data_IF_765066620800
#
_entry.id   IF_765066620800
#
_cell.length_a   1.000
_cell.length_b   1.000
_cell.length_c   1.000
_cell.angle_alpha   90.00
_cell.angle_beta   90.00
_cell.angle_gamma   90.00
#
_symmetry.space_group_name_H-M   'P 1'
#
loop_
_entity.id
_entity.type
_entity.pdbx_description
1 polymer ?
#
# COMPACT_ATOMS: atom_id res chain seq x y z
N UNK A 1 1.95 8.89 16.32
CA UNK A 1 1.77 7.37 17.22
C UNK A 1 2.64 6.49 16.60
N UNK A 2 2.98 5.41 17.75
CA UNK A 2 3.60 4.06 18.30
C UNK A 2 2.42 2.98 17.17
N UNK A 3 3.52 2.15 17.16
CA UNK A 3 2.56 0.67 16.54
C UNK A 3 1.69 0.59 17.32
N UNK A 4 1.58 0.23 19.05
CA UNK A 4 0.83 0.06 19.68
C UNK A 4 -0.52 0.92 19.77
N UNK A 5 -0.01 2.00 20.04
CA UNK A 5 -1.07 3.61 19.65
C UNK A 5 -1.94 3.25 18.62
N UNK A 6 -1.44 2.70 17.19
CA UNK A 6 -2.22 3.01 16.02
C UNK A 6 -2.97 1.82 16.09
N UNK A 7 -3.03 0.83 16.68
CA UNK A 7 -3.24 -0.81 16.89
C UNK A 7 -4.48 -0.31 17.73
N UNK A 8 -4.41 0.57 18.87
CA UNK A 8 -5.13 0.98 19.87
C UNK A 8 -6.34 1.85 19.38
N UNK A 9 -5.98 2.85 18.51
CA UNK A 9 -6.62 3.84 17.76
C UNK A 9 -7.11 3.24 16.63
N UNK A 10 -6.96 2.25 15.66
CA UNK A 10 -7.46 1.36 15.23
C UNK A 10 -8.89 0.49 16.12
N UNK A 11 -8.56 -0.05 16.68
CA UNK A 11 -9.76 -0.87 17.67
C UNK A 11 -10.58 0.67 18.06
N UNK A 12 -10.41 1.52 18.67
CA UNK A 12 -11.19 2.05 19.13
C UNK A 12 -12.00 3.33 18.21
N UNK A 13 -11.45 3.19 17.11
CA UNK A 13 -12.50 3.64 15.69
C UNK A 13 -12.58 2.12 14.69
N UNK A 14 -13.51 1.65 15.49
CA UNK A 14 -13.69 -0.31 14.73
C UNK A 14 -14.92 0.45 13.70
N UNK A 15 -16.30 1.69 13.50
CA UNK A 15 -17.06 1.74 12.92
C UNK A 15 -16.02 2.69 11.99
N UNK A 16 -14.77 3.07 11.76
CA UNK A 16 -14.06 3.86 10.82
C UNK A 16 -12.68 2.93 10.32
N UNK A 17 -12.47 3.21 9.15
CA UNK A 17 -11.39 2.70 8.58
C UNK A 17 -10.10 3.14 8.15
N UNK A 18 -8.86 3.10 8.34
CA UNK A 18 -7.42 3.92 8.00
C UNK A 18 -8.09 4.21 6.58
N UNK A 19 -7.71 5.32 5.56
CA UNK A 19 -7.82 6.16 4.42
C UNK A 19 -6.49 6.06 4.01
N UNK A 20 -5.63 7.05 4.84
CA UNK A 20 -4.45 7.20 4.60
C UNK A 20 -3.12 6.79 5.48
N UNK A 21 -2.25 5.99 5.50
CA UNK A 21 -0.94 5.47 6.33
C UNK A 21 -0.01 5.96 6.02
N UNK A 22 0.76 6.79 6.87
CA UNK A 22 2.24 7.16 6.60
C UNK A 22 3.20 6.67 7.94
N UNK A 23 4.31 6.31 7.54
CA UNK A 23 5.29 6.36 8.44
C UNK A 23 6.26 7.57 8.66
N UNK A 24 7.02 7.92 9.49
CA UNK A 24 7.56 8.68 9.36
C UNK A 24 9.14 8.48 10.38
N UNK A 25 9.78 9.01 10.85
CA UNK A 25 10.81 8.54 11.94
C UNK A 25 11.08 9.94 13.03
N UNK A 26 11.30 10.39 13.96
CA UNK A 26 11.28 11.45 14.88
C UNK A 26 12.53 10.69 15.62
N UNK A 27 14.05 10.67 15.54
CA UNK A 27 14.88 10.84 16.23
C UNK A 27 15.38 9.03 16.08
N UNK A 28 15.17 8.26 16.73
CA UNK A 28 15.55 7.04 16.73
C UNK A 28 13.88 5.99 17.13
N UNK A 29 13.38 6.95 16.60
CA UNK A 29 11.96 6.13 16.74
C UNK A 29 10.49 6.44 15.90
N UNK A 30 10.22 4.98 15.22
CA UNK A 30 9.44 4.98 14.49
C UNK A 30 7.92 5.20 14.86
N UNK A 31 7.48 5.86 13.85
CA UNK A 31 5.52 6.70 14.11
C UNK A 31 4.85 6.79 12.83
N UNK A 32 4.05 6.99 12.97
CA UNK A 32 2.49 6.75 12.14
C UNK A 32 2.02 8.09 12.36
N UNK A 33 1.04 8.56 11.19
CA UNK A 33 0.12 8.71 11.04
C UNK A 33 -1.02 8.33 10.30
N UNK A 34 -2.09 8.90 10.61
CA UNK A 34 -3.20 7.94 9.52
C UNK A 34 -4.37 9.21 9.55
N UNK A 35 -5.21 8.71 8.49
CA UNK A 35 -6.61 9.24 8.21
C UNK A 35 -7.94 8.22 8.31
N UNK A 36 -8.90 8.35 8.83
CA UNK A 36 -10.30 7.99 8.85
C UNK A 36 -10.99 8.40 8.20
N UNK A 37 -12.55 7.57 7.90
CA UNK A 37 -12.85 7.53 6.14
C UNK A 37 -13.98 6.98 7.37
N UNK A 38 -15.69 7.68 7.12
CA UNK A 38 -16.65 6.47 6.96
C UNK A 38 -16.72 5.59 5.85
N UNK A 39 -17.41 4.40 6.33
CA UNK A 39 -17.74 3.01 5.31
C UNK A 39 -18.73 4.05 4.28
N UNK A 40 -18.22 3.80 2.97
CA UNK A 40 -19.10 4.13 2.23
C UNK A 40 -19.78 2.73 1.31
N UNK A 41 -20.84 3.02 0.19
CA UNK A 41 -21.65 2.24 -0.50
C UNK A 41 -20.45 1.34 -1.21
N UNK A 42 -19.54 2.43 -1.81
CA UNK A 42 -18.88 1.12 -2.56
C UNK A 42 -18.21 0.20 -1.67
N UNK A 43 -17.56 0.80 -0.50
CA UNK A 43 -16.75 -0.69 0.23
C UNK A 43 -18.17 -1.69 0.45
N UNK A 44 -17.44 -3.22 -0.01
CA UNK A 44 -18.33 -3.69 0.40
C UNK A 44 -18.18 -4.17 2.37
N UNK A 45 -19.01 -4.06 2.91
CA UNK A 45 -19.52 -4.38 4.16
C UNK A 45 -18.14 -3.23 5.15
N UNK A 46 -17.42 -2.81 4.69
CA UNK A 46 -16.29 -2.08 5.72
C UNK A 46 -15.45 -3.35 5.69
N UNK A 47 -15.51 -3.90 4.82
CA UNK A 47 -14.11 -5.28 4.50
C UNK A 47 -12.93 -4.36 4.22
N UNK A 48 -11.90 -4.31 5.50
CA UNK A 48 -10.50 -3.83 5.35
C UNK A 48 -9.63 -4.28 6.08
N UNK A 49 -7.78 -4.02 5.63
CA UNK A 49 -7.18 -5.24 6.25
C UNK A 49 -5.57 -3.89 6.49
N UNK A 50 -5.01 -3.91 6.94
CA UNK A 50 -3.82 -3.71 7.31
C UNK A 50 -2.66 -4.10 7.09
N UNK A 51 -1.33 -4.03 6.66
CA UNK A 51 0.02 -4.47 7.24
C UNK A 51 0.64 -3.67 7.40
N UNK A 52 1.48 -3.77 8.37
CA UNK A 52 2.85 -2.43 9.12
C UNK A 52 4.22 -3.06 9.25
N UNK A 53 5.32 -2.84 8.60
CA UNK A 53 6.56 -3.00 9.17
C UNK A 53 7.13 -4.56 8.29
N UNK A 54 6.58 -4.21 7.11
CA UNK A 54 6.65 -5.91 6.27
C UNK A 54 8.30 -5.18 5.43
N UNK A 55 9.03 -6.17 4.99
CA UNK A 55 10.30 -6.39 4.18
C UNK A 55 9.63 -6.67 2.92
N UNK A 56 8.65 -6.46 2.64
CA UNK A 56 8.34 -6.88 1.15
C UNK A 56 6.92 -6.39 1.40
N UNK A 57 6.01 -6.06 0.39
CA UNK A 57 4.37 -5.94 0.47
C UNK A 57 3.94 -7.08 0.82
N UNK A 58 3.12 -6.81 1.51
CA UNK A 58 2.08 -8.25 2.17
C UNK A 58 0.72 -8.27 0.91
N UNK A 59 0.77 -9.20 0.58
CA UNK A 59 -0.31 -9.49 -1.03
C UNK A 59 -1.57 -9.53 -0.29
N UNK A 60 -1.51 -10.46 1.35
CA UNK A 60 -2.92 -11.12 1.87
C UNK A 60 -3.82 -11.01 1.30
N UNK A 61 -5.00 -10.11 1.25
CA UNK A 61 -6.36 -10.18 0.76
C UNK A 61 -6.56 -10.31 -0.69
N UNK A 62 -5.78 -10.10 -1.32
CA UNK A 62 -5.62 -9.52 -2.57
C UNK A 62 -6.56 -10.30 -3.67
N UNK A 63 -6.23 -11.63 -3.38
CA UNK A 63 -7.19 -12.47 -4.35
C UNK A 63 -8.85 -12.47 -3.89
N UNK A 64 -8.90 -11.64 -3.17
CA UNK A 64 -10.52 -11.94 -2.12
C UNK A 64 -10.89 -10.57 -2.67
N UNK A 65 -10.59 -9.63 -3.71
CA UNK A 65 -11.30 -8.15 -4.06
C UNK A 65 -10.71 -7.28 -3.54
N UNK A 66 -9.54 -7.26 -2.76
CA UNK A 66 -8.86 -6.76 -2.11
C UNK A 66 -8.06 -5.60 -2.64
N UNK A 67 -8.61 -4.27 -2.68
CA UNK A 67 -7.69 -3.08 -3.79
C UNK A 67 -6.81 -2.70 -2.63
N UNK A 68 -5.51 -1.84 -3.18
CA UNK A 68 -4.68 -1.23 -2.31
C UNK A 68 -4.97 0.16 -2.06
N UNK A 69 -5.50 1.07 -0.95
CA UNK A 69 -6.02 2.35 -0.98
C UNK A 69 -4.97 3.21 -0.95
N UNK A 70 -3.98 2.77 0.52
CA UNK A 70 -2.88 3.37 0.73
C UNK A 70 -1.39 2.57 1.10
N UNK A 71 -0.36 2.93 0.32
CA UNK A 71 0.93 2.25 0.37
C UNK A 71 1.72 3.25 0.51
N UNK A 72 2.82 2.48 1.70
CA UNK A 72 3.87 3.59 2.21
C UNK A 72 4.68 2.42 2.26
N UNK A 73 6.47 3.36 1.98
CA UNK A 73 7.23 2.85 1.65
C UNK A 73 8.42 3.51 2.75
N UNK A 74 8.93 3.00 3.26
CA UNK A 74 10.12 3.68 4.04
C UNK A 74 11.45 3.12 3.89
N UNK A 75 12.87 3.44 3.94
CA UNK A 75 14.17 2.66 3.94
C UNK A 75 14.33 2.79 5.43
N UNK A 76 14.63 1.95 6.23
CA UNK A 76 15.00 1.70 7.27
C UNK A 76 16.43 1.05 7.61
N UNK A 77 17.51 1.58 7.49
CA UNK A 77 19.28 0.82 7.52
C UNK A 77 19.09 0.54 6.42
N UNK A 78 18.79 1.31 5.60
CA UNK A 78 19.08 0.98 3.75
C UNK A 78 17.71 -0.55 2.87
N UNK A 79 17.33 -0.84 3.72
CA UNK A 79 16.02 -1.84 3.71
C UNK A 79 14.90 -1.27 3.70
N UNK A 80 13.83 -1.52 2.57
CA UNK A 80 12.52 -0.94 2.41
C UNK A 80 11.46 -1.61 3.49
N UNK A 81 10.96 -0.87 3.92
CA UNK A 81 9.41 -1.49 5.15
C UNK A 81 8.22 -1.18 4.25
N UNK A 82 7.70 -2.18 4.25
CA UNK A 82 5.93 -1.65 3.21
C UNK A 82 5.12 -1.57 4.59
N UNK A 83 4.36 -0.33 4.83
CA UNK A 83 2.84 -0.24 5.54
C UNK A 83 1.96 -0.31 4.02
N UNK A 84 0.69 -0.97 4.41
CA UNK A 84 -0.33 -1.07 3.35
C UNK A 84 -1.80 -1.41 4.01
N UNK A 85 -2.50 -0.11 3.38
CA UNK A 85 -3.87 -0.52 3.24
C UNK A 85 -4.70 -1.09 2.25
N UNK A 86 -5.84 -1.84 2.91
CA UNK A 86 -6.04 -2.86 1.87
C UNK A 86 -8.00 -2.38 1.78
N UNK A 87 -8.67 -2.54 0.88
CA UNK A 87 -10.08 -2.07 1.15
C UNK A 87 -10.93 -3.03 0.43
N UNK A 88 -11.81 -3.76 0.42
CA UNK A 88 -12.26 -4.45 0.10
C UNK A 88 -13.55 -4.01 -1.30
N UNK A 89 -13.65 -4.53 -2.08
CA UNK A 89 -14.85 -3.82 -3.03
C UNK A 89 -15.15 -5.01 -3.70
N UNK A 90 -16.92 -4.39 -3.70
CA UNK A 90 -18.45 -5.54 -4.50
C UNK A 90 -17.61 -5.37 -6.26
N UNK A 91 -17.65 -4.67 -6.75
CA UNK A 91 -16.97 -4.80 -8.42
C UNK A 91 -15.96 -5.44 -8.36
N UNK A 92 -15.82 -6.41 -9.65
CA UNK A 92 -14.76 -7.55 -10.43
C UNK A 92 -13.56 -6.09 -10.68
N UNK A 93 -12.65 -6.84 -10.54
CA UNK A 93 -11.49 -5.63 -10.97
C UNK A 93 -10.27 -6.93 -10.77
N UNK A 94 -8.92 -6.84 -11.64
CA UNK A 94 -7.82 -7.29 -11.45
C UNK A 94 -7.26 -6.93 -11.06
N UNK A 95 -6.41 -6.57 -9.98
CA UNK A 95 -5.07 -6.06 -9.44
C UNK A 95 -3.87 -6.12 -10.26
N UNK A 96 -2.89 -5.01 -10.25
CA UNK A 96 -1.48 -5.95 -10.36
C UNK A 96 -0.52 -4.88 -10.25
N UNK A 97 0.57 -5.37 -9.25
CA UNK A 97 1.26 -4.81 -8.50
C UNK A 97 2.87 -4.92 -9.42
N UNK A 98 3.07 -3.69 -9.54
CA UNK A 98 4.69 -3.79 -10.68
C UNK A 98 5.53 -4.22 -9.33
N UNK A 99 5.36 -4.71 -8.15
CA UNK A 99 6.52 -5.68 -7.51
C UNK A 99 6.74 -6.71 -8.06
N UNK A 100 7.28 -6.78 -9.03
CA UNK A 100 7.54 -8.77 -9.70
C UNK A 100 6.92 -9.65 -8.61
N UNK A 101 6.50 -10.32 -7.99
CA UNK A 101 6.90 -11.78 -7.20
C UNK A 101 7.68 -11.80 -6.17
N UNK A 102 7.15 -10.37 -5.01
CA UNK A 102 6.81 -10.52 -3.77
C UNK A 102 8.50 -10.11 -3.12
N UNK A 103 9.41 -10.04 -4.16
CA UNK A 103 11.04 -9.66 -4.04
C UNK A 103 11.67 -8.26 -4.94
N UNK A 104 10.84 -7.78 -6.44
CA UNK A 104 11.03 -7.49 -7.13
C UNK A 104 11.00 -5.35 -7.16
N UNK A 105 11.43 -4.99 -6.51
CA UNK A 105 11.51 -3.44 -6.84
C UNK A 105 11.64 -2.97 -8.24
N UNK A 106 11.10 -1.47 -8.13
CA UNK A 106 11.43 -1.52 -10.03
C UNK A 106 12.32 0.25 -9.69
N UNK A 107 13.32 -0.57 -11.02
CA UNK A 107 13.94 0.93 -10.99
C UNK A 107 13.58 1.62 -11.54
N UNK A 108 13.98 2.85 -12.16
CA UNK A 108 12.99 4.21 -12.94
C UNK A 108 12.75 3.27 -14.22
N UNK A 109 13.11 3.60 -14.86
CA UNK A 109 13.00 2.76 -16.19
C UNK A 109 12.34 1.57 -16.64
N UNK A 110 12.62 0.38 -15.82
CA UNK A 110 11.57 -0.45 -15.84
C UNK A 110 10.11 0.00 -14.96
N UNK A 111 9.99 0.87 -14.25
CA UNK A 111 8.49 0.90 -13.14
C UNK A 111 7.91 2.04 -14.34
N UNK A 112 8.79 2.83 -15.57
CA UNK A 112 7.94 3.68 -16.19
C UNK A 112 7.65 2.60 -17.99
N UNK A 113 8.50 1.68 -17.81
CA UNK A 113 7.84 0.50 -18.85
C UNK A 113 7.13 -0.37 -18.43
N UNK A 114 6.49 -0.41 -17.15
CA UNK A 114 5.32 -0.88 -16.58
C UNK A 114 4.53 -0.37 -16.92
N UNK A 115 4.30 1.11 -16.10
CA UNK A 115 3.64 2.00 -16.15
C UNK A 115 2.46 2.41 -17.27
N UNK A 116 3.84 2.35 -18.63
CA UNK A 116 3.19 2.67 -19.80
C UNK A 116 2.26 1.38 -20.09
N UNK A 117 2.96 -0.09 -20.18
CA UNK A 117 2.04 -1.50 -20.45
C UNK A 117 1.01 -1.70 -19.76
N UNK A 118 1.00 -1.24 -18.28
CA UNK A 118 -0.58 -1.24 -17.83
C UNK A 118 -1.61 -0.53 -18.06
N UNK A 119 -1.08 0.81 -18.33
CA UNK A 119 -2.14 2.23 -18.89
C UNK A 119 -2.18 1.77 -19.88
N UNK A 120 -1.94 1.46 -21.05
CA UNK A 120 -1.82 1.19 -21.88
C UNK A 120 -3.22 -0.16 -22.51
N UNK A 121 -2.85 -1.59 -21.19
CA UNK A 121 -4.17 -1.73 -21.19
C UNK A 121 -5.38 -1.72 -20.41
N UNK A 122 -5.66 -0.42 -19.96
CA UNK A 122 -6.58 0.01 -19.46
C UNK A 122 -7.04 0.12 -17.75
N UNK A 123 -5.39 -0.40 -17.32
CA UNK A 123 -5.40 -0.24 -16.03
C UNK A 123 -4.94 1.04 -15.11
N UNK A 124 -5.97 1.72 -14.22
CA UNK A 124 -5.57 3.22 -13.31
C UNK A 124 -4.77 2.81 -12.35
N UNK A 125 -3.04 3.55 -11.91
CA UNK A 125 -2.61 3.22 -10.59
C UNK A 125 -3.08 3.86 -9.82
N UNK A 126 -3.62 2.39 -8.92
CA UNK A 126 -4.24 3.06 -7.30
C UNK A 126 -3.13 3.31 -6.35
N UNK A 127 -2.39 2.76 -6.07
CA UNK A 127 -1.03 3.82 -5.40
C UNK A 127 0.30 3.91 -5.96
N UNK A 128 1.17 4.19 -5.95
CA UNK A 128 2.07 4.40 -6.18
C UNK A 128 3.12 5.23 -5.26
N UNK A 129 4.16 4.50 -5.03
CA UNK A 129 5.69 5.34 -4.21
C UNK A 129 6.76 5.07 -4.55
N UNK A 130 7.35 6.03 -4.38
CA UNK A 130 9.16 5.84 -4.59
C UNK A 130 9.86 5.92 -3.65
N UNK A 131 10.93 5.28 -2.68
CA UNK A 131 11.54 4.97 -1.85
C UNK A 131 13.51 4.40 -2.47
N UNK A 132 13.47 4.94 -1.46
CA UNK A 132 15.49 4.34 -1.21
C UNK A 132 15.79 3.37 -0.96
N UNK A 133 16.64 2.14 -1.49
CA UNK A 133 17.07 0.94 -1.08
C UNK A 133 18.49 0.91 -1.08
N UNK A 134 19.15 1.19 -0.35
CA UNK A 134 20.98 0.74 0.09
C UNK A 134 21.43 -0.16 -1.38
N UNK A 135 22.39 0.37 -2.05
CA UNK A 135 22.74 -0.50 -3.25
C UNK A 135 21.66 -0.85 -4.60
N UNK A 136 20.88 -0.10 -4.45
CA UNK A 136 19.88 -0.23 -5.45
C UNK A 136 19.78 1.51 -6.16
N UNK A 137 19.50 1.91 -5.54
CA UNK A 137 18.82 3.85 -4.75
C UNK A 137 17.81 3.64 -5.25
N UNK A 138 16.86 4.40 -5.89
CA UNK A 138 15.49 5.11 -5.64
C UNK A 138 14.87 3.93 -6.68
N UNK A 139 13.67 3.47 -5.71
CA UNK A 139 13.11 2.71 -6.53
C UNK A 139 11.77 2.81 -6.52
N UNK A 140 10.57 2.28 -7.36
CA UNK A 140 9.01 2.47 -7.06
C UNK A 140 8.57 0.78 -6.77
N UNK A 141 7.00 1.14 -6.13
CA UNK A 141 6.24 -0.18 -5.18
C UNK A 141 4.90 0.65 -6.14
N UNK A 142 4.04 -0.11 -6.41
CA UNK A 142 2.85 0.61 -6.49
C UNK A 142 1.56 -0.91 -6.65
N UNK A 143 0.19 -0.24 -7.04
CA UNK A 143 -0.50 -1.08 -7.30
C UNK A 143 -1.50 -0.42 -8.97
N UNK A 144 -2.10 -1.07 -9.58
CA UNK A 144 -2.85 -0.92 -10.27
C UNK A 144 -4.07 -1.87 -10.23
N UNK A 145 -5.12 -1.13 -10.87
CA UNK A 145 -6.53 -1.38 -11.12
C UNK A 145 -7.14 -1.55 -12.52
N UNK A 146 -7.48 -2.70 -12.81
CA UNK A 146 -8.78 -1.94 -13.83
C UNK A 146 -10.35 -2.42 -13.42
N UNK A 147 -11.47 -0.96 -13.17
CA UNK A 147 -12.60 -1.15 -13.18
C UNK A 147 -13.55 -2.31 -14.47
N UNK A 148 -13.68 -3.20 -14.00
CA UNK A 148 -14.48 -3.90 -14.90
C UNK A 148 -15.99 -3.09 -15.70
#
# INVERSE_FOLDING_TARGET
MTKDQLSDKVSALSDLRITTLTRYVVGNQVLFAATWGKRTAEDWHGDWYYSIGKTGLDHGPFSDGYKAISLSVYSVNGAPVFDVVWQRYSGGGSDFVPTADGTAHLEPASFETTYKYETGRGFGPRAVVGYYYEGCGILYAGTFEKDS
#
